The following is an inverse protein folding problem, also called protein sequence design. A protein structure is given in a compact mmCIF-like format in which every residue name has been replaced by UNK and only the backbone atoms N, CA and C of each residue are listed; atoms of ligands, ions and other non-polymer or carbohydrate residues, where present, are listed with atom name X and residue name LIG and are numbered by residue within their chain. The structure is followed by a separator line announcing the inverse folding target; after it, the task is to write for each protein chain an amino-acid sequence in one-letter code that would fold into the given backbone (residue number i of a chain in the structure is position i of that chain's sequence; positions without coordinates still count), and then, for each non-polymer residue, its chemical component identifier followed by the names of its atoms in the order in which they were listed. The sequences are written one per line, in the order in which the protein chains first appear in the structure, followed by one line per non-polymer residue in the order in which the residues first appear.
data_IF_002974996022
#
_entry.id   IF_002974996022
#
_cell.length_a   1.000
_cell.length_b   1.000
_cell.length_c   1.000
_cell.angle_alpha   90.00
_cell.angle_beta   90.00
_cell.angle_gamma   90.00
#
_symmetry.space_group_name_H-M   'P 1'
#
loop_
_entity.id
_entity.type
_entity.pdbx_description
1 polymer ?
#
# COMPACT_ATOMS: atom_id res chain seq x y z
N UNK A 1 38.91 76.86 6.74
CA UNK A 1 37.87 76.28 7.15
C UNK A 1 37.78 74.84 6.17
N UNK A 2 38.27 73.94 6.46
CA UNK A 2 37.91 72.60 5.53
C UNK A 2 37.89 71.59 6.64
N UNK A 3 36.26 71.31 6.15
CA UNK A 3 35.33 70.07 6.77
C UNK A 3 35.53 69.09 5.54
N UNK A 4 36.15 67.91 5.42
CA UNK A 4 36.67 66.66 5.07
C UNK A 4 35.49 65.67 5.64
N UNK A 5 34.52 65.34 4.83
CA UNK A 5 33.46 64.54 4.92
C UNK A 5 34.60 62.93 4.15
N UNK A 6 34.17 62.70 5.67
CA UNK A 6 34.94 60.29 5.13
C UNK A 6 33.21 59.41 5.00
N UNK A 7 33.61 59.38 3.84
CA UNK A 7 32.73 58.55 3.64
C UNK A 7 33.20 57.02 4.35
N UNK A 8 32.00 56.26 4.98
CA UNK A 8 32.15 54.51 5.53
C UNK A 8 31.67 54.20 4.06
N UNK A 9 32.06 53.11 3.76
CA UNK A 9 32.08 52.13 2.61
C UNK A 9 31.40 50.77 3.90
N UNK A 10 30.36 50.87 4.13
CA UNK A 10 29.79 49.40 4.35
C UNK A 10 29.76 48.52 3.32
N UNK A 11 31.04 47.73 3.83
CA UNK A 11 30.48 46.21 3.03
C UNK A 11 29.84 45.26 3.48
N UNK A 12 28.68 44.68 3.41
CA UNK A 12 27.57 43.52 4.06
C UNK A 12 28.54 42.81 3.21
N UNK A 13 29.08 41.67 4.32
CA UNK A 13 28.93 40.65 3.91
C UNK A 13 28.18 39.71 3.81
N UNK A 14 27.58 39.43 2.79
CA UNK A 14 26.16 38.15 2.83
C UNK A 14 26.83 36.73 3.42
N UNK A 15 26.95 36.42 4.22
CA UNK A 15 27.04 35.10 4.94
C UNK A 15 25.91 34.06 4.06
N UNK A 16 25.57 33.67 3.20
CA UNK A 16 24.71 32.54 2.79
C UNK A 16 25.17 31.36 3.82
N UNK A 17 24.02 31.44 4.65
CA UNK A 17 24.29 29.98 5.33
C UNK A 17 23.62 29.02 3.97
N UNK A 18 24.35 28.08 3.53
CA UNK A 18 24.48 27.00 2.98
C UNK A 18 23.73 26.01 4.21
N UNK A 19 22.41 26.59 4.13
CA UNK A 19 21.33 24.61 5.15
C UNK A 19 21.78 23.51 4.60
N UNK A 20 22.27 22.69 5.44
CA UNK A 20 22.63 21.10 5.34
C UNK A 20 21.54 21.04 4.73
N UNK A 21 22.25 20.36 3.47
CA UNK A 21 21.34 19.35 2.25
C UNK A 21 21.17 18.11 3.25
N UNK A 22 19.59 18.24 3.75
CA UNK A 22 19.28 16.57 4.43
C UNK A 22 19.84 15.72 3.51
N UNK A 23 20.97 15.00 3.79
CA UNK A 23 21.00 13.48 2.88
C UNK A 23 19.49 12.71 2.78
N UNK A 24 18.94 13.02 1.95
CA UNK A 24 18.02 11.69 1.42
C UNK A 24 18.17 10.32 1.94
N UNK A 25 17.93 9.87 2.68
CA UNK A 25 18.52 8.76 3.36
C UNK A 25 18.15 7.35 2.21
N UNK A 26 19.22 6.95 1.44
CA UNK A 26 19.70 6.44 -0.07
C UNK A 26 17.86 5.24 0.71
N UNK A 27 17.25 5.10 -0.15
CA UNK A 27 16.13 4.23 0.09
C UNK A 27 16.55 2.58 0.15
N UNK A 28 16.46 2.25 1.19
CA UNK A 28 16.43 1.13 1.68
C UNK A 28 16.00 -0.14 0.55
N UNK A 29 16.78 -1.05 -0.24
CA UNK A 29 16.64 -1.48 -1.58
C UNK A 29 15.29 -2.66 -1.26
N UNK A 30 14.01 -2.39 -0.65
CA UNK A 30 13.47 -3.29 -0.68
C UNK A 30 12.74 -4.20 -1.20
N UNK A 31 13.33 -4.26 -2.52
CA UNK A 31 12.84 -5.31 -3.62
C UNK A 31 14.19 -6.23 -2.95
N UNK A 32 15.19 -5.65 -3.10
CA UNK A 32 16.58 -6.59 -2.64
C UNK A 32 16.41 -7.67 -1.28
N UNK A 33 15.64 -6.63 -0.70
CA UNK A 33 15.53 -7.33 1.33
C UNK A 33 14.46 -8.36 0.79
N UNK A 34 13.31 -8.05 0.49
CA UNK A 34 12.41 -9.23 0.21
C UNK A 34 12.82 -10.50 -0.99
N UNK A 35 13.60 -10.27 -2.15
CA UNK A 35 14.17 -11.21 -2.09
C UNK A 35 15.11 -12.18 -1.44
N UNK A 36 15.67 -10.96 -0.80
CA UNK A 36 17.13 -12.20 0.23
C UNK A 36 16.27 -13.01 1.24
N UNK A 37 15.06 -12.33 1.71
CA UNK A 37 14.20 -12.84 2.85
C UNK A 37 13.40 -14.07 2.47
N UNK A 38 13.16 -13.88 1.16
CA UNK A 38 12.13 -15.07 0.43
C UNK A 38 13.05 -16.25 0.32
N UNK A 39 14.76 -15.97 -0.47
CA UNK A 39 15.31 -17.41 -0.20
C UNK A 39 15.85 -17.87 1.10
N UNK A 40 15.59 -17.57 2.56
CA UNK A 40 16.30 -17.73 4.07
C UNK A 40 14.72 -18.03 4.13
N UNK A 41 13.58 -17.44 3.74
CA UNK A 41 12.32 -18.74 4.34
C UNK A 41 12.28 -20.10 3.62
N UNK A 42 12.83 -19.80 2.20
CA UNK A 42 13.25 -21.35 1.27
C UNK A 42 14.16 -22.36 2.29
N UNK A 43 15.27 -21.65 2.59
CA UNK A 43 16.54 -22.34 3.16
C UNK A 43 15.74 -23.12 4.09
N UNK A 44 15.34 -22.25 5.12
CA UNK A 44 15.05 -22.49 6.74
C UNK A 44 13.46 -23.08 6.83
N UNK A 45 12.69 -23.57 5.52
CA UNK A 45 11.88 -23.95 5.94
C UNK A 45 12.01 -25.61 5.66
N UNK A 46 10.61 -26.27 6.54
CA UNK A 46 10.38 -27.94 6.97
C UNK A 46 10.42 -28.91 5.20
N UNK A 47 10.80 -29.58 5.28
CA UNK A 47 11.04 -30.52 3.60
C UNK A 47 9.72 -30.09 3.13
N UNK A 48 8.63 -30.44 4.16
CA UNK A 48 7.14 -30.74 3.99
C UNK A 48 6.81 -30.01 3.27
N UNK A 49 7.02 -28.29 3.29
CA UNK A 49 6.70 -27.26 3.37
C UNK A 49 7.03 -26.47 2.20
N UNK A 50 8.39 -26.70 1.87
CA UNK A 50 8.81 -27.17 0.15
C UNK A 50 8.58 -27.68 -0.38
N UNK A 51 8.23 -28.78 -0.39
CA UNK A 51 7.08 -29.51 -1.60
C UNK A 51 5.94 -29.12 -1.65
N UNK A 52 5.42 -28.61 -0.45
CA UNK A 52 4.03 -27.69 -0.88
C UNK A 52 4.05 -26.68 -1.35
N UNK A 53 4.85 -26.16 -1.30
CA UNK A 53 4.94 -24.54 -2.06
C UNK A 53 5.62 -24.97 -3.40
N UNK A 54 6.50 -25.96 -3.55
CA UNK A 54 6.97 -25.88 -5.56
C UNK A 54 5.62 -26.79 -5.80
N UNK A 55 4.58 -27.79 -5.24
CA UNK A 55 3.38 -28.21 -5.80
C UNK A 55 2.69 -27.14 -6.36
N UNK A 56 2.01 -26.12 -4.94
CA UNK A 56 1.45 -24.96 -5.23
C UNK A 56 2.02 -24.15 -6.84
N UNK A 57 3.42 -23.52 -6.56
CA UNK A 57 3.99 -22.95 -7.70
C UNK A 57 4.09 -23.32 -9.18
N UNK A 58 4.30 -25.05 -9.23
CA UNK A 58 4.15 -25.68 -9.89
C UNK A 58 2.61 -25.82 -10.77
N UNK A 59 2.08 -25.43 -10.16
CA UNK A 59 0.27 -25.79 -10.68
C UNK A 59 -0.05 -24.21 -11.31
N UNK A 60 0.71 -23.09 -10.77
CA UNK A 60 0.20 -21.79 -11.62
C UNK A 60 1.02 -22.07 -12.74
N UNK A 61 -0.05 -21.25 -13.49
CA UNK A 61 0.45 -20.70 -14.64
C UNK A 61 1.03 -19.09 -14.50
N UNK A 62 2.57 -19.32 -15.39
CA UNK A 62 3.28 -17.83 -15.30
C UNK A 62 3.13 -16.99 -16.53
N UNK A 63 2.46 -15.69 -16.68
CA UNK A 63 1.87 -15.25 -17.88
C UNK A 63 2.66 -13.62 -17.38
N UNK A 64 3.68 -12.83 -18.74
CA UNK A 64 4.70 -12.40 -18.17
C UNK A 64 4.05 -10.84 -19.21
N UNK A 65 3.20 -10.08 -18.54
CA UNK A 65 3.10 -8.71 -19.21
C UNK A 65 3.94 -7.70 -19.13
N UNK A 66 5.46 -7.89 -17.83
CA UNK A 66 6.08 -6.60 -17.72
C UNK A 66 6.77 -6.01 -18.29
N UNK A 67 7.25 -6.31 -19.65
CA UNK A 67 8.22 -5.97 -21.06
C UNK A 67 7.56 -5.31 -21.87
N UNK A 68 5.64 -5.02 -22.03
CA UNK A 68 4.85 -4.49 -22.48
C UNK A 68 4.47 -3.05 -22.25
N UNK A 69 5.61 -2.08 -22.81
CA UNK A 69 5.34 -0.92 -22.37
C UNK A 69 4.16 0.28 -22.66
N UNK A 70 3.48 -0.15 -23.74
CA UNK A 70 2.32 -0.01 -24.47
C UNK A 70 1.13 -0.27 -23.50
N UNK A 71 1.30 -0.78 -22.68
CA UNK A 71 0.48 -1.36 -21.24
C UNK A 71 0.08 -0.20 -20.19
N UNK A 72 1.69 0.84 -20.05
CA UNK A 72 2.28 1.32 -19.02
C UNK A 72 1.59 2.94 -19.19
N UNK A 73 0.76 3.25 -18.26
CA UNK A 73 0.78 4.35 -17.82
C UNK A 73 1.34 5.30 -16.80
N UNK A 74 2.57 6.20 -17.17
CA UNK A 74 3.34 6.83 -16.61
C UNK A 74 2.07 8.00 -15.48
N UNK A 75 1.84 7.73 -14.55
CA UNK A 75 1.16 8.85 -13.47
C UNK A 75 2.32 10.78 -13.02
N UNK A 76 3.49 10.14 -12.55
CA UNK A 76 4.19 11.07 -12.11
C UNK A 76 5.58 10.20 -12.33
N UNK A 77 6.38 10.87 -13.45
CA UNK A 77 7.85 10.60 -13.77
C UNK A 77 9.06 11.11 -12.61
N UNK A 78 9.14 9.95 -11.47
CA UNK A 78 10.93 10.47 -11.07
C UNK A 78 11.72 11.01 -11.44
N UNK A 79 12.24 11.67 -11.34
CA UNK A 79 14.24 12.16 -11.43
C UNK A 79 14.85 11.94 -9.92
N UNK A 80 16.13 12.32 -10.56
CA UNK A 80 17.15 12.54 -9.45
C UNK A 80 16.69 13.91 -8.47
N UNK A 81 15.89 14.50 -9.03
CA UNK A 81 15.46 15.63 -7.75
C UNK A 81 14.99 15.62 -6.82
N UNK A 82 15.36 16.58 -5.70
CA UNK A 82 14.77 16.76 -4.70
C UNK A 82 13.39 16.59 -4.81
N UNK A 83 12.39 15.81 -4.48
CA UNK A 83 11.06 15.83 -4.27
C UNK A 83 10.58 15.06 -5.67
N UNK A 84 10.83 14.37 -6.09
CA UNK A 84 10.69 13.31 -7.50
C UNK A 84 11.27 12.06 -7.14
N UNK A 85 11.13 11.67 -5.79
CA UNK A 85 10.98 9.98 -5.79
C UNK A 85 9.63 9.91 -5.19
N UNK A 86 8.84 8.99 -5.83
CA UNK A 86 7.05 8.74 -5.78
C UNK A 86 7.16 7.07 -5.35
N UNK A 87 6.65 7.35 -3.87
CA UNK A 87 6.09 6.09 -3.60
C UNK A 87 4.97 5.83 -2.71
N UNK A 88 4.57 4.13 -2.52
CA UNK A 88 3.32 3.90 -2.25
C UNK A 88 2.04 4.59 -2.71
N UNK A 89 2.10 4.74 -3.48
CA UNK A 89 0.07 5.11 -4.41
C UNK A 89 -0.76 4.55 -3.92
N UNK A 90 -1.59 4.94 -3.49
CA UNK A 90 -3.12 3.93 -3.44
C UNK A 90 -4.00 5.19 -4.61
N UNK A 91 -5.26 4.34 -4.92
CA UNK A 91 -5.71 5.01 -5.64
C UNK A 91 -7.84 4.68 -5.24
N UNK A 92 -8.25 5.63 -5.78
CA UNK A 92 -9.74 5.30 -5.61
C UNK A 92 -10.26 5.84 -6.71
N UNK A 93 -11.25 5.20 -7.21
CA UNK A 93 -12.27 5.71 -8.62
C UNK A 93 -13.45 5.76 -7.82
N UNK A 94 -14.06 6.91 -8.35
CA UNK A 94 -15.48 7.61 -8.29
C UNK A 94 -16.59 6.38 -8.98
N UNK A 95 -17.69 6.37 -8.42
CA UNK A 95 -19.03 5.87 -9.12
C UNK A 95 -19.53 5.70 -10.50
N UNK A 96 -18.91 7.11 -10.93
CA UNK A 96 -19.11 7.21 -12.63
C UNK A 96 -17.99 5.97 -13.44
N UNK A 97 -17.13 5.20 -12.83
CA UNK A 97 -16.23 4.52 -13.17
C UNK A 97 -15.03 4.76 -14.50
N UNK A 98 -14.98 6.09 -13.81
CA UNK A 98 -14.19 7.00 -15.37
C UNK A 98 -13.06 8.17 -14.36
N UNK A 99 -13.42 8.69 -13.21
CA UNK A 99 -12.32 9.07 -12.21
C UNK A 99 -11.93 8.64 -11.19
N UNK A 100 -10.94 8.73 -11.31
CA UNK A 100 -9.81 8.22 -10.72
C UNK A 100 -8.89 9.29 -9.94
N UNK A 101 -8.51 8.80 -8.28
CA UNK A 101 -7.53 9.45 -7.89
C UNK A 101 -6.51 8.80 -7.52
N UNK A 102 -5.45 9.55 -7.52
CA UNK A 102 -3.73 9.02 -6.93
C UNK A 102 -3.48 9.96 -5.69
N UNK A 103 -3.08 9.31 -5.14
CA UNK A 103 -2.52 9.61 -3.74
C UNK A 103 -0.99 9.05 -3.17
N UNK A 104 0.16 9.43 -3.20
CA UNK A 104 1.33 9.08 -2.52
C UNK A 104 1.99 10.11 -1.95
N UNK A 105 3.53 9.31 -1.47
CA UNK A 105 4.34 10.48 -0.70
C UNK A 105 5.61 10.65 -1.73
N UNK A 106 6.53 11.01 -0.79
CA UNK A 106 7.46 11.48 -1.73
C UNK A 106 8.67 11.03 -0.70
N UNK A 107 9.47 10.31 -1.39
CA UNK A 107 10.74 9.52 -0.66
C UNK A 107 9.73 7.84 -0.26
N UNK A 108 10.79 6.95 0.58
CA UNK A 108 10.30 5.66 0.77
C UNK A 108 9.73 6.30 2.42
N UNK A 109 8.23 6.13 2.74
CA UNK A 109 7.68 6.57 3.67
C UNK A 109 8.06 7.91 4.23
N UNK A 110 8.13 8.83 3.13
CA UNK A 110 8.90 10.17 3.24
C UNK A 110 7.41 11.04 3.20
N UNK A 111 7.24 12.68 3.35
CA UNK A 111 6.07 13.24 3.37
C UNK A 111 4.84 12.89 2.35
N UNK A 112 3.59 12.86 2.63
CA UNK A 112 2.69 13.08 1.59
C UNK A 112 2.91 14.32 0.88
N UNK A 113 1.56 14.56 -0.30
CA UNK A 113 1.56 16.16 -0.75
C UNK A 113 1.38 15.62 -2.22
N UNK A 114 1.97 14.66 -2.96
CA UNK A 114 1.14 14.80 -3.91
C UNK A 114 -0.39 14.07 -4.13
N UNK A 115 -0.89 14.28 -4.73
CA UNK A 115 -2.53 13.83 -5.83
C UNK A 115 -2.12 14.22 -6.94
N UNK A 116 -3.05 13.06 -7.91
CA UNK A 116 -3.62 13.20 -9.54
C UNK A 116 -4.71 13.48 -9.10
N UNK A 117 -5.39 13.47 -10.31
CA UNK A 117 -6.89 12.98 -10.92
C UNK A 117 -6.83 12.73 -12.16
N UNK A 118 -7.27 12.02 -12.55
CA UNK A 118 -7.66 11.38 -13.96
C UNK A 118 -9.14 11.23 -14.16
N UNK A 119 -9.19 11.93 -15.53
CA UNK A 119 -11.36 12.18 -16.25
C UNK A 119 -11.55 11.19 -16.55
N UNK A 120 -10.55 10.42 -17.49
CA UNK A 120 -10.60 9.45 -18.96
C UNK A 120 -9.89 8.01 -18.12
N UNK A 121 -10.65 7.61 -17.27
CA UNK A 121 -10.21 6.26 -17.08
C UNK A 121 -8.77 5.90 -17.13
N UNK A 122 -7.90 7.05 -15.67
CA UNK A 122 -6.46 6.87 -16.15
C UNK A 122 -5.72 6.03 -17.22
N UNK A 123 -6.19 7.11 -18.09
CA UNK A 123 -5.13 7.26 -19.54
C UNK A 123 -4.32 8.83 -19.55
N UNK A 124 -5.11 9.50 -18.78
CA UNK A 124 -4.54 11.07 -18.72
C UNK A 124 -4.61 11.36 -16.76
N UNK A 125 -3.93 12.00 -16.68
CA UNK A 125 -3.48 12.53 -14.83
C UNK A 125 -2.81 14.50 -14.92
N UNK A 126 -4.04 14.46 -14.76
CA UNK A 126 -3.64 16.42 -14.01
C UNK A 126 -3.34 16.47 -12.10
N UNK A 127 -2.33 17.15 -11.61
CA UNK A 127 -2.11 17.54 -10.38
C UNK A 127 -2.61 18.00 -9.78
N UNK A 128 -3.38 17.77 -8.60
CA UNK A 128 -4.40 18.46 -7.89
C UNK A 128 -4.02 19.46 -6.42
N UNK A 129 -2.41 19.38 -6.84
CA UNK A 129 -1.77 19.74 -5.20
C UNK A 129 -2.34 21.16 -4.65
N UNK A 130 -2.38 22.09 -5.73
CA UNK A 130 -2.99 22.94 -5.03
C UNK A 130 -4.52 22.97 -4.41
N UNK A 131 -5.34 21.86 -4.41
CA UNK A 131 -6.47 21.64 -4.19
C UNK A 131 -6.34 20.86 -2.48
N UNK A 132 -5.42 20.93 -2.22
CA UNK A 132 -5.43 20.24 -0.85
C UNK A 132 -4.77 21.39 0.34
N UNK A 133 -5.49 20.92 1.49
CA UNK A 133 -4.88 21.60 2.80
C UNK A 133 -3.68 21.81 2.97
N UNK A 134 -3.21 23.16 3.21
CA UNK A 134 -1.49 23.73 3.33
C UNK A 134 -0.90 22.49 4.15
N UNK A 135 -1.23 21.70 4.93
CA UNK A 135 -0.53 20.75 5.85
C UNK A 135 -0.45 19.80 5.82
N UNK A 136 -0.81 19.22 4.74
CA UNK A 136 -1.17 18.00 4.20
C UNK A 136 0.21 17.81 3.75
N UNK A 137 0.85 18.66 3.24
CA UNK A 137 2.39 18.29 2.78
C UNK A 137 2.72 17.59 4.52
N UNK A 138 2.68 17.77 5.38
CA UNK A 138 3.48 17.59 6.37
C UNK A 138 3.42 16.02 7.36
N UNK A 139 1.72 15.12 6.52
CA UNK A 139 1.84 13.80 6.80
C UNK A 139 2.75 13.07 5.89
N UNK A 140 2.56 11.95 6.25
CA UNK A 140 3.87 10.97 6.36
C UNK A 140 3.11 9.78 5.96
N UNK A 141 4.47 8.91 5.29
CA UNK A 141 4.10 7.36 5.47
C UNK A 141 2.67 7.34 4.85
N UNK A 142 2.75 6.07 3.50
CA UNK A 142 1.53 5.42 2.85
C UNK A 142 0.34 6.33 2.70
N UNK A 143 0.16 7.35 2.49
CA UNK A 143 -0.90 8.18 2.21
C UNK A 143 -2.10 7.05 1.62
N UNK A 144 -3.29 6.78 2.14
CA UNK A 144 -4.33 5.80 1.32
C UNK A 144 -5.57 6.13 1.47
N UNK A 145 -6.26 6.42 -0.25
CA UNK A 145 -7.35 6.92 -0.19
C UNK A 145 -8.57 6.42 -0.23
N UNK A 146 -9.43 6.53 0.08
CA UNK A 146 -11.06 5.39 0.33
C UNK A 146 -11.97 6.55 -0.41
N UNK A 147 -13.39 5.94 -0.39
CA UNK A 147 -14.52 6.35 -0.58
C UNK A 147 -15.16 5.58 0.22
N UNK A 148 -15.80 6.30 1.54
CA UNK A 148 -16.52 5.44 2.71
C UNK A 148 -18.02 6.66 2.13
N UNK A 149 -18.84 5.12 2.06
CA UNK A 149 -20.23 5.95 2.06
C UNK A 149 -20.97 5.92 3.45
N UNK A 150 -21.59 7.05 3.87
CA UNK A 150 -22.28 6.49 5.11
C UNK A 150 -23.30 6.05 4.84
N UNK A 151 -24.20 5.29 6.37
CA UNK A 151 -25.81 4.62 6.22
C UNK A 151 -26.46 5.31 5.53
N UNK A 152 -26.32 6.85 5.33
CA UNK A 152 -27.53 7.47 4.48
C UNK A 152 -27.45 7.35 2.80
N UNK A 153 -26.00 6.62 2.73
CA UNK A 153 -25.81 6.41 1.37
C UNK A 153 -24.84 8.05 0.69
N UNK A 154 -24.29 8.61 1.69
CA UNK A 154 -23.74 9.69 0.94
C UNK A 154 -22.41 9.52 0.96
N UNK A 155 -21.65 9.34 0.25
CA UNK A 155 -20.14 8.83 -0.06
C UNK A 155 -19.13 10.37 -0.31
N UNK A 156 -17.86 9.65 0.10
CA UNK A 156 -17.10 10.96 0.99
C UNK A 156 -15.45 10.37 0.34
N UNK A 157 -14.92 11.19 -0.23
CA UNK A 157 -13.21 10.62 -0.71
C UNK A 157 -12.49 11.04 0.98
N UNK A 158 -11.73 10.19 1.65
CA UNK A 158 -10.74 10.47 2.26
C UNK A 158 -10.10 9.92 2.18
N UNK A 159 -8.73 10.93 2.65
CA UNK A 159 -6.98 10.27 2.85
C UNK A 159 -6.49 10.40 4.02
N UNK A 160 -6.19 9.26 4.39
CA UNK A 160 -5.42 8.60 5.74
C UNK A 160 -4.10 8.46 5.60
N UNK A 161 -3.42 9.07 5.98
CA UNK A 161 -1.96 8.81 6.51
C UNK A 161 -1.27 8.65 7.57
N UNK A 162 0.00 8.05 8.13
CA UNK A 162 0.61 8.24 9.04
C UNK A 162 1.70 9.54 9.49
N UNK A 163 1.75 9.99 10.83
CA UNK A 163 2.51 10.57 11.42
C UNK A 163 3.29 10.31 12.01
N UNK A 164 4.62 9.90 12.31
CA UNK A 164 5.22 9.85 13.14
C UNK A 164 6.16 10.95 14.15
N UNK A 165 5.82 10.97 15.38
CA UNK A 165 6.18 11.80 16.29
C UNK A 165 7.62 11.84 16.15
N UNK A 166 8.12 13.09 15.80
CA UNK A 166 9.10 13.74 16.46
C UNK A 166 9.44 14.98 16.99
N UNK A 167 10.80 15.21 18.19
CA UNK A 167 10.81 15.99 18.79
C UNK A 167 11.04 17.58 18.01
N UNK A 168 10.23 18.70 18.39
CA UNK A 168 9.98 19.83 17.44
C UNK A 168 11.24 20.45 16.55
N UNK A 169 12.51 20.02 17.78
CA UNK A 169 13.79 20.72 17.29
C UNK A 169 14.91 20.19 17.02
N UNK A 170 15.10 18.75 17.14
CA UNK A 170 15.76 18.17 16.89
C UNK A 170 15.33 16.65 15.28
N UNK A 171 13.58 17.02 14.85
CA UNK A 171 13.40 16.52 14.07
C UNK A 171 13.86 14.41 14.42
N UNK A 172 14.29 14.11 15.29
CA UNK A 172 14.13 12.71 15.82
C UNK A 172 13.25 12.42 16.70
N UNK A 173 13.35 10.96 15.81
CA UNK A 173 11.96 10.02 16.98
C UNK A 173 12.05 10.37 18.14
N UNK A 174 11.28 10.74 19.10
CA UNK A 174 10.84 10.68 20.67
C UNK A 174 10.74 9.56 20.89
N UNK A 175 12.14 9.08 21.85
CA UNK A 175 11.72 7.59 22.35
C UNK A 175 12.28 6.82 21.37
N UNK A 176 13.05 7.08 20.36
CA UNK A 176 13.14 5.74 18.99
C UNK A 176 12.03 5.33 18.89
N UNK A 177 10.79 5.49 18.52
CA UNK A 177 9.60 4.69 18.37
C UNK A 177 9.06 5.14 17.24
N UNK A 178 8.68 4.39 16.69
CA UNK A 178 7.44 4.96 15.59
C UNK A 178 5.83 5.06 15.61
N UNK A 179 6.01 6.04 17.26
CA UNK A 179 4.83 6.45 17.68
C UNK A 179 4.05 7.08 16.62
N UNK A 180 2.78 7.41 16.17
CA UNK A 180 2.68 8.12 15.53
C UNK A 180 0.61 8.35 15.44
N UNK A 181 -0.02 8.91 15.06
CA UNK A 181 -1.21 9.27 14.66
C UNK A 181 -1.64 9.27 12.98
N UNK A 182 -2.53 8.98 12.73
CA UNK A 182 -3.38 8.73 11.89
C UNK A 182 -3.99 10.38 11.26
N UNK A 183 -3.63 11.58 10.54
CA UNK A 183 -4.10 12.57 10.40
C UNK A 183 -4.82 12.54 8.66
N UNK A 184 -6.00 12.92 8.71
CA UNK A 184 -6.77 12.84 7.57
C UNK A 184 -7.30 13.68 7.03
N UNK A 185 -7.66 14.07 5.70
CA UNK A 185 -8.41 15.37 4.89
C UNK A 185 -9.62 14.83 4.36
N UNK A 186 -10.78 15.23 3.76
CA UNK A 186 -12.22 14.97 3.18
C UNK A 186 -12.08 15.75 1.91
N UNK A 187 -12.92 15.12 1.51
CA UNK A 187 -14.11 16.21 0.18
C UNK A 187 -15.40 15.31 0.61
N UNK A 188 -15.84 16.41 0.11
CA UNK A 188 -17.63 15.97 0.27
C UNK A 188 -17.84 16.52 -1.22
N UNK A 189 -17.42 16.92 -2.28
CA UNK A 189 -17.71 17.27 -3.46
C UNK A 189 -17.19 16.41 -4.61
N UNK A 190 -17.20 15.46 -4.63
CA UNK A 190 -15.95 14.77 -5.41
C UNK A 190 -14.68 14.58 -5.77
N UNK A 191 -13.73 15.26 -4.96
CA UNK A 191 -12.53 15.59 -4.43
C UNK A 191 -12.45 16.69 -5.36
N UNK A 192 -13.53 17.58 -5.75
CA UNK A 192 -12.89 19.36 -6.06
C UNK A 192 -11.80 20.04 -5.15
N UNK A 193 -12.88 19.87 -3.80
CA UNK A 193 -12.14 20.61 -2.39
C UNK A 193 -11.94 19.79 -1.12
N UNK A 194 -11.07 19.97 -0.92
CA UNK A 194 -10.92 19.29 0.64
C UNK A 194 -9.98 19.84 1.78
N UNK A 195 -10.39 19.47 2.94
CA UNK A 195 -10.43 19.77 4.07
C UNK A 195 -9.73 18.74 4.82
N UNK A 196 -8.99 19.43 6.20
CA UNK A 196 -8.12 18.71 7.15
C UNK A 196 -9.36 18.54 8.21
N UNK A 197 -9.27 17.51 8.61
CA UNK A 197 -9.68 17.07 10.04
C UNK A 197 -8.82 16.89 11.34
N UNK A 198 -9.17 16.64 12.49
CA UNK A 198 -8.49 16.52 14.11
C UNK A 198 -8.23 15.21 13.52
N UNK A 199 -6.75 14.81 13.71
CA UNK A 199 -6.24 13.43 13.43
C UNK A 199 -7.34 12.34 14.03
N UNK A 200 -7.01 10.95 13.84
CA UNK A 200 -7.52 9.91 14.65
C UNK A 200 -5.90 9.96 15.62
N UNK A 201 -6.39 9.63 17.27
CA UNK A 201 -4.94 9.37 18.09
C UNK A 201 -4.79 11.11 17.86
N UNK A 202 -4.12 11.54 19.65
CA UNK A 202 -3.89 12.60 19.91
C UNK A 202 -3.12 12.74 20.54
N UNK A 203 -2.22 13.92 21.38
CA UNK A 203 -1.22 14.26 22.15
C UNK A 203 -0.91 13.21 22.83
N UNK A 204 0.22 12.19 22.38
CA UNK A 204 0.30 10.54 22.69
C UNK A 204 0.66 10.13 24.41
N UNK A 205 -0.43 10.20 24.80
CA UNK A 205 -0.07 9.43 26.43
C UNK A 205 0.13 7.94 26.10
N UNK A 206 0.30 7.50 27.01
CA UNK A 206 1.36 5.74 27.06
C UNK A 206 -0.05 5.46 26.88
N UNK A 207 -1.23 5.21 27.11
CA UNK A 207 -3.00 4.61 26.94
C UNK A 207 -3.17 5.09 25.74
N UNK A 208 -3.02 5.69 24.57
CA UNK A 208 -3.46 6.31 23.66
C UNK A 208 -3.51 5.26 22.94
N UNK A 209 -4.85 4.41 22.21
CA UNK A 209 -5.16 3.27 21.66
C UNK A 209 -4.36 3.50 20.01
N UNK A 210 -4.41 4.46 19.50
CA UNK A 210 -3.68 4.53 18.24
C UNK A 210 -2.31 5.29 18.45
N UNK A 211 -1.66 4.88 19.14
CA UNK A 211 -0.13 4.93 19.44
C UNK A 211 0.71 4.02 18.44
N UNK A 212 1.82 4.11 17.85
CA UNK A 212 2.62 3.34 17.18
C UNK A 212 1.92 2.81 16.22
N UNK A 213 0.84 3.71 15.18
CA UNK A 213 0.45 2.62 13.87
C UNK A 213 0.60 3.42 12.78
N UNK A 214 0.30 2.37 11.90
CA UNK A 214 0.36 2.68 10.63
C UNK A 214 -1.13 3.22 10.39
N UNK A 215 -0.86 3.86 9.32
CA UNK A 215 -2.39 4.14 8.03
C UNK A 215 -3.33 3.49 7.94
N UNK A 216 -5.03 3.17 7.65
CA UNK A 216 -5.68 2.46 7.12
C UNK A 216 -5.19 1.50 6.07
N UNK A 217 -4.73 0.06 6.12
CA UNK A 217 -4.37 -0.29 4.95
C UNK A 217 -5.54 -0.50 4.10
N UNK A 218 -6.51 -1.16 4.53
CA UNK A 218 -7.85 -1.48 3.80
C UNK A 218 -9.28 -0.91 4.74
N UNK A 219 -10.24 -0.84 4.19
CA UNK A 219 -11.39 0.05 4.63
C UNK A 219 -12.42 -1.14 3.55
N UNK A 220 -13.53 -1.64 4.74
CA UNK A 220 -14.48 -2.48 3.82
C UNK A 220 -16.15 -2.06 4.40
N UNK A 221 -16.76 -2.10 3.53
CA UNK A 221 -18.22 -1.44 4.32
C UNK A 221 -19.22 -2.82 4.64
N UNK A 222 -19.71 -2.77 6.03
CA UNK A 222 -20.13 -3.75 6.89
C UNK A 222 -21.82 -3.93 6.21
N UNK A 223 -22.61 -5.00 6.57
CA UNK A 223 -23.94 -5.07 5.90
C UNK A 223 -25.04 -4.45 6.75
N UNK A 224 -24.30 -4.00 8.06
CA UNK A 224 -25.21 -2.64 8.76
C UNK A 224 -24.81 -1.00 8.47
N UNK A 225 -24.92 -1.17 6.78
CA UNK A 225 -24.06 0.26 6.58
C UNK A 225 -22.31 0.97 6.73
N UNK A 226 -22.39 0.47 7.81
CA UNK A 226 -20.78 1.14 8.93
C UNK A 226 -19.52 0.62 7.84
N UNK A 227 -18.58 1.22 8.40
CA UNK A 227 -17.37 0.77 8.01
C UNK A 227 -16.51 0.26 8.72
N UNK A 228 -15.76 -1.10 8.83
CA UNK A 228 -14.37 -1.48 9.17
C UNK A 228 -12.99 -1.01 8.27
N UNK A 229 -12.58 -0.06 9.12
CA UNK A 229 -10.78 -0.08 8.54
C UNK A 229 -10.16 -0.75 9.27
N UNK A 230 -9.65 -1.89 8.65
CA UNK A 230 -8.10 -2.52 9.40
C UNK A 230 -6.44 -1.44 9.29
N UNK A 231 -5.39 -1.75 10.17
CA UNK A 231 -4.44 -1.18 10.03
C UNK A 231 -3.79 -1.89 11.20
N UNK A 232 -2.50 -1.71 11.30
CA UNK A 232 -1.21 -2.78 12.32
C UNK A 232 -0.32 -1.38 12.98
N UNK A 233 -0.26 -1.90 14.01
CA UNK A 233 0.64 -1.12 15.21
C UNK A 233 1.88 -2.10 15.29
N UNK A 234 3.21 -1.92 16.04
CA UNK A 234 3.90 -2.71 17.03
C UNK A 234 3.33 -2.93 18.45
N UNK A 235 3.26 -4.25 19.00
CA UNK A 235 2.98 -4.27 20.09
C UNK A 235 3.67 -3.91 21.45
N UNK A 236 5.03 -3.57 20.68
CA UNK A 236 5.74 -2.98 22.51
C UNK A 236 6.21 -1.97 22.10
N UNK A 237 6.93 -1.48 23.06
CA UNK A 237 7.83 -0.07 22.77
C UNK A 237 9.25 -0.55 22.63
N UNK A 238 9.39 -0.34 21.33
CA UNK A 238 10.92 -0.57 20.36
C UNK A 238 10.48 -1.32 19.27
N UNK A 239 12.04 -1.06 18.11
CA UNK A 239 11.84 -1.98 17.03
C UNK A 239 11.50 -3.61 16.63
N UNK A 240 11.52 -3.56 18.25
CA UNK A 240 11.69 -5.64 18.09
C UNK A 240 10.15 -6.13 18.24
N UNK A 241 9.10 -5.19 19.25
CA UNK A 241 7.97 -5.48 19.36
C UNK A 241 7.65 -6.34 18.13
N UNK A 242 6.68 -7.45 18.32
CA UNK A 242 5.72 -8.19 17.50
C UNK A 242 4.31 -7.39 16.92
N UNK A 243 4.25 -7.42 15.65
CA UNK A 243 3.42 -6.42 14.89
C UNK A 243 1.63 -7.52 15.29
N UNK A 244 1.19 -6.44 15.62
CA UNK A 244 -0.84 -6.50 16.09
C UNK A 244 -1.19 -5.55 14.48
N UNK A 245 -2.64 -6.97 13.90
CA UNK A 245 -3.18 -5.83 13.72
C UNK A 245 -4.34 -5.49 14.45
N UNK A 246 -4.66 -4.17 13.66
CA UNK A 246 -5.95 -3.44 14.91
C UNK A 246 -6.96 -3.49 13.55
N UNK A 247 -8.39 -3.13 14.15
CA UNK A 247 -9.54 -2.49 13.30
C UNK A 247 -10.66 -1.52 14.44
N UNK A 248 -10.85 -0.97 13.28
CA UNK A 248 -11.65 0.32 14.16
C UNK A 248 -13.05 0.49 13.11
N UNK A 249 -13.98 1.04 13.89
CA UNK A 249 -15.52 0.89 12.78
C UNK A 249 -15.63 2.36 12.84
N UNK A 250 -16.46 2.98 11.87
CA UNK A 250 -17.15 4.07 11.53
C UNK A 250 -18.33 3.59 11.19
N UNK A 251 -19.38 4.98 11.71
CA UNK A 251 -20.61 4.89 11.93
C UNK A 251 -21.74 6.37 11.14
N UNK A 252 -20.53 6.88 10.39
CA UNK A 252 -20.98 8.50 10.14
C UNK A 252 -20.46 8.75 8.76
N UNK A 253 -19.53 7.39 8.16
CA UNK A 253 -18.89 7.98 6.76
C UNK A 253 -17.41 8.26 6.82
N UNK A 254 -16.51 8.12 8.01
CA UNK A 254 -15.07 8.24 8.36
C UNK A 254 -15.20 9.57 9.09
N UNK A 255 -16.17 10.36 10.03
CA UNK A 255 -16.08 11.20 10.81
C UNK A 255 -15.18 10.99 12.10
N UNK A 256 -16.32 9.84 12.78
CA UNK A 256 -15.87 8.92 14.15
C UNK A 256 -15.04 7.63 14.01
N UNK A 257 -14.41 7.18 14.55
CA UNK A 257 -13.47 5.99 14.43
C UNK A 257 -14.13 5.56 15.94
N UNK A 258 -14.36 4.21 16.16
CA UNK A 258 -14.27 3.52 17.70
C UNK A 258 -12.92 3.35 17.59
N UNK A 259 -12.57 2.90 19.17
CA UNK A 259 -11.75 2.79 19.81
C UNK A 259 -11.18 1.70 19.01
N UNK A 260 -9.69 1.38 18.64
CA UNK A 260 -9.20 0.34 18.18
C UNK A 260 -9.60 -1.05 19.19
N UNK A 261 -9.47 -2.22 18.09
CA UNK A 261 -9.43 -3.26 18.71
C UNK A 261 -8.54 -4.46 18.35
N UNK A 262 -7.87 -5.17 18.70
CA UNK A 262 -7.07 -6.06 18.02
C UNK A 262 -7.73 -7.18 17.01
N UNK A 263 -7.76 -7.25 15.93
CA UNK A 263 -8.00 -8.38 15.27
C UNK A 263 -7.07 -9.46 15.00
N UNK A 264 -5.91 -9.10 14.52
CA UNK A 264 -4.78 -10.07 14.80
C UNK A 264 -3.53 -9.85 15.66
N UNK A 265 -3.26 -10.88 16.86
CA UNK A 265 -2.35 -10.74 17.79
C UNK A 265 -0.90 -11.35 17.28
N UNK A 266 -0.03 -10.95 16.79
CA UNK A 266 0.81 -11.58 16.06
C UNK A 266 2.13 -12.02 17.41
N UNK A 267 1.88 -11.71 18.32
CA UNK A 267 2.53 -12.38 19.92
C UNK A 267 1.90 -13.74 19.96
N UNK A 268 0.66 -14.24 19.34
CA UNK A 268 -0.17 -15.61 19.39
C UNK A 268 0.62 -16.54 18.32
N UNK A 269 1.24 -16.14 17.57
CA UNK A 269 1.48 -16.24 16.26
C UNK A 269 2.72 -16.88 15.89
N UNK A 270 2.89 -17.55 17.07
CA UNK A 270 4.28 -18.30 16.89
C UNK A 270 5.73 -17.32 16.46
N UNK A 271 6.18 -16.67 16.23
CA UNK A 271 7.00 -15.51 16.22
C UNK A 271 6.44 -14.99 14.16
N UNK A 272 5.17 -14.96 13.96
CA UNK A 272 5.22 -13.94 12.95
C UNK A 272 4.51 -13.09 13.03
N UNK A 273 4.50 -11.60 11.82
CA UNK A 273 4.65 -10.60 12.40
C UNK A 273 3.66 -10.10 11.25
N UNK A 274 1.98 -9.96 11.89
CA UNK A 274 1.27 -10.23 10.68
C UNK A 274 1.38 -8.31 10.51
N UNK A 275 0.96 -7.75 9.16
CA UNK A 275 0.49 -6.06 8.74
C UNK A 275 0.16 -6.17 7.42
N UNK A 276 -0.24 -4.89 7.43
CA UNK A 276 -0.52 -4.57 6.16
C UNK A 276 -1.69 -4.88 5.87
N UNK A 277 -2.63 -4.88 6.77
CA UNK A 277 -4.12 -5.88 6.23
C UNK A 277 -4.84 -5.57 5.00
N UNK A 278 -5.21 -6.22 4.21
CA UNK A 278 -5.96 -6.43 3.05
C UNK A 278 -7.75 -7.06 3.30
N UNK A 279 -8.67 -6.20 3.76
CA UNK A 279 -10.04 -7.22 4.15
C UNK A 279 -11.01 -6.43 2.99
N UNK A 280 -11.41 -8.08 2.98
CA UNK A 280 -12.28 -7.88 1.94
C UNK A 280 -13.61 -8.89 1.86
N UNK A 281 -14.82 -8.72 1.22
CA UNK A 281 -16.02 -9.49 1.40
C UNK A 281 -15.62 -11.10 0.64
N UNK A 282 -16.32 -11.94 1.04
CA UNK A 282 -16.89 -12.85 0.06
C UNK A 282 -17.57 -12.59 -1.16
N UNK A 283 -17.68 -13.36 -2.35
CA UNK A 283 -18.46 -12.61 -3.60
C UNK A 283 -19.85 -13.36 -3.46
N UNK A 284 -20.43 -14.22 -2.13
CA UNK A 284 -21.66 -14.56 -2.01
C UNK A 284 -21.81 -13.84 -0.30
N UNK A 285 -21.20 -12.75 -0.17
CA UNK A 285 -21.19 -11.70 1.24
C UNK A 285 -21.35 -12.15 2.59
N UNK A 286 -21.22 -13.68 2.96
CA UNK A 286 -20.92 -14.58 3.88
C UNK A 286 -20.43 -14.08 5.21
N UNK A 287 -18.59 -13.85 4.47
CA UNK A 287 -17.68 -13.70 5.62
C UNK A 287 -17.09 -12.58 4.95
N UNK A 288 -15.90 -11.78 5.86
CA UNK A 288 -14.61 -11.24 5.98
C UNK A 288 -13.50 -11.89 5.50
N UNK A 289 -12.81 -11.94 4.57
CA UNK A 289 -11.52 -12.17 4.53
C UNK A 289 -10.26 -11.36 4.43
N UNK A 290 -9.53 -11.65 5.53
CA UNK A 290 -8.01 -10.89 5.81
C UNK A 290 -6.76 -11.25 4.98
N UNK A 291 -6.23 -10.89 4.31
CA UNK A 291 -4.55 -11.14 3.66
C UNK A 291 -3.86 -9.75 4.18
N UNK A 292 -3.01 -10.49 4.97
CA UNK A 292 -1.65 -9.59 5.54
C UNK A 292 -0.36 -10.53 5.08
N UNK A 293 0.64 -9.35 4.92
CA UNK A 293 2.03 -9.58 4.64
C UNK A 293 2.42 -10.22 6.12
N UNK A 294 3.43 -11.18 6.08
CA UNK A 294 3.96 -11.32 7.15
C UNK A 294 5.37 -10.87 7.17
N UNK A 295 5.62 -10.01 7.86
CA UNK A 295 6.94 -8.74 7.36
C UNK A 295 8.19 -9.29 7.94
N UNK A 296 8.13 -10.88 8.74
CA UNK A 296 9.99 -11.33 9.03
C UNK A 296 10.02 -12.11 7.59
N UNK A 297 8.90 -12.56 7.28
CA UNK A 297 9.13 -13.12 5.96
C UNK A 297 9.99 -15.06 5.93
N UNK A 298 8.97 -14.70 7.12
CA UNK A 298 9.81 -16.49 7.49
C UNK A 298 8.82 -17.86 7.06
N UNK A 299 7.58 -17.33 6.00
CA UNK A 299 7.30 -17.78 5.25
C UNK A 299 6.21 -17.20 4.41
N UNK A 300 4.68 -17.71 3.94
CA UNK A 300 3.71 -17.20 3.23
C UNK A 300 3.11 -15.70 3.63
N UNK A 301 2.82 -15.09 3.30
CA UNK A 301 1.60 -14.27 3.52
C UNK A 301 0.49 -15.10 4.28
N UNK A 302 -0.27 -14.51 5.38
CA UNK A 302 -1.10 -14.68 6.30
C UNK A 302 -2.37 -14.11 5.97
N UNK A 303 -3.45 -15.43 6.24
CA UNK A 303 -5.09 -15.24 5.78
C UNK A 303 -5.95 -15.35 6.96
N UNK A 304 -6.72 -15.08 7.25
CA UNK A 304 -8.02 -14.88 8.38
C UNK A 304 -9.64 -14.74 7.91
N UNK A 305 -10.43 -14.72 8.65
CA UNK A 305 -11.55 -15.06 8.25
C UNK A 305 -12.80 -14.58 9.26
N UNK A 306 -13.78 -13.53 9.04
CA UNK A 306 -14.62 -13.33 10.21
C UNK A 306 -15.85 -13.58 9.35
N UNK A 307 -16.92 -14.30 9.97
CA UNK A 307 -18.19 -14.52 9.55
C UNK A 307 -19.49 -13.95 10.54
N UNK A 308 -19.10 -12.74 11.33
CA UNK A 308 -19.55 -12.07 12.21
C UNK A 308 -19.28 -10.53 12.17
N UNK A 309 -18.89 -10.16 10.83
CA UNK A 309 -18.76 -8.47 10.49
C UNK A 309 -17.28 -8.42 11.69
N UNK A 310 -16.47 -8.81 11.50
CA UNK A 310 -14.94 -8.26 12.09
C UNK A 310 -15.59 -8.18 13.38
N UNK A 311 -16.66 -9.09 14.51
CA UNK A 311 -16.45 -8.64 15.78
C UNK A 311 -15.88 -9.72 16.10
N UNK A 312 -15.29 -10.93 15.77
CA UNK A 312 -14.23 -12.38 16.03
C UNK A 312 -13.52 -12.50 14.22
N UNK A 313 -12.44 -12.99 15.07
CA UNK A 313 -11.83 -13.38 13.36
C UNK A 313 -11.33 -14.96 14.01
N UNK A 314 -11.15 -15.99 13.00
CA UNK A 314 -10.35 -16.83 12.78
C UNK A 314 -9.09 -16.55 13.65
N UNK A 315 -8.08 -17.97 13.77
CA UNK A 315 -6.85 -17.39 14.04
C UNK A 315 -5.99 -17.47 12.25
N UNK A 316 -5.04 -16.92 12.74
CA UNK A 316 -4.73 -16.78 11.09
C UNK A 316 -3.56 -17.60 11.00
N UNK A 317 -3.74 -18.23 9.80
CA UNK A 317 -2.97 -19.21 9.02
C UNK A 317 -2.58 -19.01 7.82
N UNK A 318 -1.18 -19.86 6.79
CA UNK A 318 -0.21 -19.43 6.07
C UNK A 318 -1.01 -19.09 4.89
N UNK A 319 -1.56 -18.41 3.99
CA UNK A 319 -2.01 -17.92 2.73
C UNK A 319 -1.48 -18.65 1.70
N UNK A 320 -2.26 -19.07 0.75
CA UNK A 320 -1.79 -20.01 -0.75
C UNK A 320 -0.34 -19.28 -0.85
N UNK A 321 0.77 -20.23 -1.50
CA UNK A 321 1.98 -19.10 -2.19
C UNK A 321 2.14 -18.32 -2.91
N UNK A 322 0.91 -18.59 -4.04
CA UNK A 322 0.36 -17.56 -4.90
C UNK A 322 0.30 -15.63 -4.66
N UNK A 323 -0.07 -16.14 -3.47
CA UNK A 323 -0.52 -14.84 -2.78
C UNK A 323 0.83 -14.03 -1.73
N UNK A 324 2.26 -14.92 -1.89
CA UNK A 324 3.25 -14.49 -0.89
C UNK A 324 3.57 -13.31 -1.66
N UNK A 325 3.40 -12.22 -0.40
CA UNK A 325 3.78 -10.79 -1.07
C UNK A 325 3.53 -9.56 -0.15
N UNK A 326 3.30 -8.40 -0.32
CA UNK A 326 3.51 -7.03 0.64
C UNK A 326 2.36 -6.75 -0.09
N UNK A 327 1.59 -5.78 0.70
CA UNK A 327 -0.11 -4.66 0.71
C UNK A 327 -0.80 -5.10 -0.80
N UNK A 328 -0.80 -6.39 -0.32
CA UNK A 328 -1.77 -6.58 -1.16
C UNK A 328 -3.51 -5.89 -1.55
N UNK A 329 -4.13 -5.85 -2.56
CA UNK A 329 -5.15 -5.18 -3.46
C UNK A 329 -5.70 -5.98 -4.17
N UNK A 330 -7.10 -6.34 -4.13
CA UNK A 330 -8.04 -6.68 -4.63
C UNK A 330 -9.22 -6.53 -5.60
N UNK A 331 -9.49 -6.90 -6.41
CA UNK A 331 -10.94 -7.10 -7.05
C UNK A 331 -11.48 -8.51 -7.31
N UNK A 332 -12.93 -8.71 -7.57
CA UNK A 332 -13.69 -9.18 -7.85
C UNK A 332 -14.36 -9.44 -9.02
N UNK A 333 -13.94 -10.07 -10.33
CA UNK A 333 -14.51 -10.28 -11.74
C UNK A 333 -16.03 -11.04 -11.83
N UNK A 334 -16.72 -10.31 -13.53
CA UNK A 334 -18.02 -10.69 -13.24
C UNK A 334 -18.15 -11.85 -13.55
N UNK A 335 -17.08 -12.86 -13.81
CA UNK A 335 -16.82 -14.31 -13.85
C UNK A 335 -16.74 -14.97 -12.89
N UNK A 336 -16.88 -14.71 -11.44
CA UNK A 336 -16.39 -14.68 -9.95
C UNK A 336 -14.95 -14.82 -9.43
N UNK A 337 -14.37 -14.92 -10.51
CA UNK A 337 -12.63 -14.77 -10.16
C UNK A 337 -12.33 -13.75 -9.70
N UNK A 338 -10.95 -13.56 -8.72
CA UNK A 338 -10.39 -12.61 -7.96
C UNK A 338 -9.27 -12.35 -8.62
N UNK A 339 -8.62 -11.25 -9.21
CA UNK A 339 -6.97 -10.77 -9.08
C UNK A 339 -6.71 -9.73 -8.32
N UNK A 340 -5.79 -10.32 -7.45
CA UNK A 340 -5.01 -9.63 -6.13
C UNK A 340 -3.42 -9.28 -6.68
N UNK A 341 -3.23 -8.17 -6.81
CA UNK A 341 -2.21 -7.16 -6.79
C UNK A 341 -1.04 -7.26 -5.63
N UNK A 342 0.30 -7.42 -5.48
CA UNK A 342 0.86 -7.20 -4.76
C UNK A 342 2.43 -7.21 -4.62
N UNK A 343 3.13 -6.10 -3.92
CA UNK A 343 4.80 -6.67 -4.21
C UNK A 343 4.94 -8.21 -3.93
N UNK A 344 5.92 -8.84 -5.20
CA UNK A 344 6.30 -10.40 -5.00
C UNK A 344 7.11 -10.82 -3.94
N UNK A 345 6.73 -11.46 -2.55
CA UNK A 345 8.07 -12.12 -1.50
C UNK A 345 7.96 -13.24 -1.95
N UNK A 346 7.75 -14.64 -2.39
CA UNK A 346 7.04 -15.91 -2.64
C UNK A 346 8.41 -16.28 -2.90
N UNK A 347 8.73 -17.11 -2.11
CA UNK A 347 10.00 -18.89 -2.34
C UNK A 347 10.16 -19.05 -3.11
N UNK A 348 11.47 -18.91 -3.70
CA UNK A 348 11.59 -19.69 -5.14
C UNK A 348 10.49 -19.20 -6.45
N UNK A 349 10.19 -17.90 -5.96
CA UNK A 349 9.64 -17.34 -7.62
C UNK A 349 10.18 -17.03 -8.59
N UNK A 350 10.10 -17.48 -9.62
CA UNK A 350 10.22 -16.95 -11.00
C UNK A 350 10.28 -15.37 -11.50
N UNK A 351 8.95 -14.96 -10.52
CA UNK A 351 9.14 -13.44 -10.83
C UNK A 351 9.56 -12.62 -9.96
N UNK A 352 11.18 -12.54 -9.86
CA UNK A 352 12.15 -11.86 -9.36
C UNK A 352 11.60 -10.49 -9.09
N UNK A 353 11.48 -9.90 -8.02
CA UNK A 353 11.38 -8.32 -8.00
C UNK A 353 10.22 -7.77 -8.77
N UNK A 354 8.92 -8.62 -8.29
CA UNK A 354 7.95 -8.29 -9.26
C UNK A 354 6.99 -7.65 -8.45
N UNK A 355 6.08 -6.61 -9.10
CA UNK A 355 4.29 -6.67 -9.43
C UNK A 355 3.57 -7.54 -9.61
N UNK A 356 2.93 -8.42 -8.97
CA UNK A 356 2.42 -9.27 -9.30
C UNK A 356 0.91 -9.03 -9.19
N UNK A 357 0.15 -9.81 -10.50
CA UNK A 357 -1.03 -10.24 -10.06
C UNK A 357 -1.19 -11.85 -9.98
N UNK A 358 -1.87 -12.50 -8.64
CA UNK A 358 -2.44 -12.97 -8.69
C UNK A 358 -4.01 -13.43 -9.02
N UNK A 359 -4.34 -14.47 -9.55
CA UNK A 359 -5.75 -15.03 -10.30
C UNK A 359 -6.26 -15.75 -9.95
N UNK A 360 -7.11 -16.01 -8.97
CA UNK A 360 -8.23 -17.34 -8.66
C UNK A 360 -9.27 -16.94 -8.35
N UNK A 361 -9.76 -17.93 -7.55
CA UNK A 361 -11.29 -17.75 -7.16
C UNK A 361 -10.92 -17.61 -5.33
N UNK A 362 -12.30 -17.47 -4.82
CA UNK A 362 -12.43 -16.99 -3.22
C UNK A 362 -12.04 -18.45 -2.65
N UNK A 363 -12.90 -19.46 -3.05
CA UNK A 363 -12.41 -20.83 -2.75
C UNK A 363 -10.99 -21.14 -2.40
N UNK A 364 -10.04 -21.06 -3.47
CA UNK A 364 -8.76 -21.30 -3.59
C UNK A 364 -8.14 -20.40 -2.51
N UNK A 365 -8.57 -19.34 -2.11
CA UNK A 365 -7.90 -18.37 -0.76
C UNK A 365 -8.75 -18.91 0.44
N UNK A 366 -9.50 -19.59 1.08
CA UNK A 366 -10.55 -20.47 1.54
C UNK A 366 -9.81 -21.92 2.28
N UNK A 367 -9.89 -22.13 0.98
CA UNK A 367 -8.76 -23.70 1.04
C UNK A 367 -7.59 -24.38 0.49
N UNK A 368 -6.57 -22.80 0.54
CA UNK A 368 -5.26 -22.67 0.39
C UNK A 368 -4.74 -23.43 -0.57
N UNK A 369 -5.45 -23.10 -1.84
CA UNK A 369 -5.18 -23.70 -3.36
C UNK A 369 -4.57 -22.87 -4.03
N UNK A 370 -3.80 -23.40 -5.08
CA UNK A 370 -2.59 -22.58 -5.59
C UNK A 370 -3.30 -20.98 -6.44
N UNK A 371 -4.55 -21.43 -6.95
CA UNK A 371 -5.14 -19.97 -7.77
C UNK A 371 -4.85 -20.66 -9.16
N UNK A 372 -5.40 -20.11 -10.09
CA UNK A 372 -5.07 -19.95 -11.36
C UNK A 372 -3.82 -19.68 -12.57
N UNK A 373 -3.73 -18.10 -12.04
CA UNK A 373 -2.17 -17.61 -13.01
C UNK A 373 -1.26 -16.56 -11.86
N UNK A 374 -0.66 -16.54 -12.08
CA UNK A 374 0.47 -15.20 -12.16
C UNK A 374 0.86 -14.48 -12.95
N UNK A 375 0.67 -12.91 -12.78
CA UNK A 375 0.90 -12.73 -13.96
C UNK A 375 1.59 -11.49 -13.65
N UNK A 376 3.23 -11.07 -13.74
CA UNK A 376 4.34 -10.67 -14.30
C UNK A 376 3.68 -9.17 -14.69
N UNK A 377 3.23 -8.24 -13.62
CA UNK A 377 2.93 -6.64 -14.58
C UNK A 377 4.11 -5.83 -14.75
N UNK A 378 4.72 -5.52 -13.50
CA UNK A 378 6.05 -4.64 -13.71
C UNK A 378 6.91 -5.49 -13.11
N UNK A 379 8.50 -4.95 -13.36
CA UNK A 379 9.39 -5.09 -13.22
C UNK A 379 10.19 -3.89 -12.43
N UNK A 380 11.22 -4.06 -11.46
CA UNK A 380 11.97 -2.53 -10.83
C UNK A 380 13.53 -3.14 -10.78
N UNK A 381 13.84 -2.44 -9.86
CA UNK A 381 15.26 -2.93 -10.02
C UNK A 381 15.84 -2.24 -8.66
N UNK A 382 15.19 -1.88 -7.60
CA UNK A 382 15.29 -1.29 -6.45
C UNK A 382 14.25 -1.36 -5.41
N UNK A 383 13.55 -0.56 -5.36
CA UNK A 383 11.93 -0.45 -4.90
C UNK A 383 10.72 -0.10 -5.53
N UNK A 384 10.28 -0.58 -5.01
CA UNK A 384 8.47 -0.85 -5.76
C UNK A 384 7.32 -1.24 -4.89
N UNK A 385 6.37 -1.31 -5.27
CA UNK A 385 5.07 -1.98 -5.85
C UNK A 385 4.14 -2.30 -4.71
N UNK A 386 3.88 -1.03 -4.03
CA UNK A 386 2.46 -0.54 -3.39
C UNK A 386 1.37 -0.21 -4.14
N UNK A 387 0.16 -1.24 -4.40
CA UNK A 387 -0.95 -0.88 -5.30
C UNK A 387 -2.15 -0.06 -5.15
N UNK A 388 -2.52 0.41 -6.21
CA UNK A 388 -3.98 0.83 -6.26
C UNK A 388 -4.28 -0.35 -7.34
N UNK A 389 -5.62 -0.60 -7.60
CA UNK A 389 -6.29 -1.47 -8.29
C UNK A 389 -8.06 -1.52 -8.71
N UNK A 390 -8.60 -0.82 -9.85
CA UNK A 390 -9.88 -0.77 -10.60
C UNK A 390 -9.74 -1.97 -11.65
N UNK A 391 -10.83 -2.29 -11.57
CA UNK A 391 -11.75 -2.70 -12.87
C UNK A 391 -13.23 -1.93 -13.32
N UNK A 392 -12.82 -1.44 -14.88
CA UNK A 392 -13.76 -0.80 -15.71
C UNK A 392 -14.98 -1.69 -16.13
N UNK A 393 -15.61 -0.99 -16.62
CA UNK A 393 -17.21 -1.66 -17.17
C UNK A 393 -16.87 -2.66 -18.60
N UNK A 394 -15.87 -1.96 -19.12
CA UNK A 394 -15.26 -2.60 -20.64
C UNK A 394 -14.31 -4.25 -20.00
N UNK A 395 -14.08 -4.41 -18.84
CA UNK A 395 -13.39 -5.79 -18.53
C UNK A 395 -11.77 -4.93 -17.98
N UNK A 396 -10.98 -3.81 -18.77
CA UNK A 396 -10.04 -3.48 -18.40
C UNK A 396 -9.53 -3.25 -16.96
N UNK A 397 -8.65 -4.24 -16.87
CA UNK A 397 -7.82 -3.57 -15.07
C UNK A 397 -6.77 -3.09 -15.28
N UNK A 398 -6.88 -1.75 -14.61
CA UNK A 398 -6.27 -0.77 -14.03
C UNK A 398 -5.31 -1.07 -12.41
N UNK A 399 -4.15 -1.57 -12.95
CA UNK A 399 -2.94 -2.11 -11.73
C UNK A 399 -1.92 -0.82 -11.34
N UNK A 400 -1.94 -0.11 -10.69
CA UNK A 400 -1.25 1.21 -10.32
C UNK A 400 0.03 0.78 -9.34
N UNK A 401 0.91 1.32 -9.50
CA UNK A 401 2.12 1.43 -8.51
C UNK A 401 3.29 2.08 -8.60
N UNK A 402 4.56 2.35 -7.76
CA UNK A 402 5.69 2.63 -7.75
C UNK A 402 6.41 1.78 -8.36
N UNK A 403 7.79 2.27 -9.08
CA UNK A 403 8.67 1.26 -9.03
C UNK A 403 9.77 2.19 -9.56
N UNK A 404 11.17 2.04 -9.79
CA UNK A 404 12.30 2.49 -10.76
C UNK A 404 11.49 1.91 -11.99
N UNK A 405 11.38 3.08 -13.19
CA UNK A 405 11.18 2.66 -14.51
C UNK A 405 11.71 2.76 -15.21
N UNK A 406 13.03 3.27 -15.07
CA UNK A 406 14.17 2.40 -16.29
C UNK A 406 15.29 1.97 -14.92
N UNK A 407 16.13 1.22 -15.29
CA UNK A 407 17.36 0.61 -14.90
C UNK A 407 18.32 2.01 -14.15
N UNK A 408 18.27 2.95 -14.97
CA UNK A 408 19.30 4.24 -14.81
C UNK A 408 18.21 5.32 -13.83
N UNK A 409 17.19 4.97 -13.63
CA UNK A 409 16.44 6.15 -12.74
C UNK A 409 16.85 5.27 -11.36
N UNK A 410 17.11 6.76 -10.83
CA UNK A 410 17.66 7.32 -9.15
C UNK A 410 16.11 7.26 -8.35
N UNK A 411 15.23 7.64 -9.26
CA UNK A 411 13.91 8.09 -8.10
C UNK A 411 12.93 7.16 -8.45
N UNK A 412 12.13 6.90 -8.28
CA UNK A 412 10.44 5.85 -8.22
C UNK A 412 9.57 6.58 -8.98
N UNK A 413 9.32 5.82 -10.10
CA UNK A 413 7.69 6.83 -10.86
C UNK A 413 6.30 6.17 -10.12
N UNK A 414 5.33 6.91 -10.22
CA UNK A 414 4.00 6.12 -10.43
C UNK A 414 3.47 5.91 -11.74
N UNK A 415 3.19 5.00 -11.64
CA UNK A 415 2.79 3.46 -12.87
C UNK A 415 1.72 2.90 -12.96
N UNK A 416 0.98 2.75 -13.92
CA UNK A 416 -0.45 2.01 -14.04
C UNK A 416 -0.09 1.06 -15.31
N UNK A 417 -0.41 -0.09 -15.50
CA UNK A 417 -0.85 -1.10 -15.72
C UNK A 417 -1.72 -1.70 -16.45
N UNK A 418 -2.52 -1.08 -17.49
CA UNK A 418 -3.32 -2.26 -18.26
C UNK A 418 -3.65 -3.35 -19.04
N UNK A 419 -4.74 -4.17 -18.34
CA UNK A 419 -4.67 -5.14 -19.47
C UNK A 419 -5.95 -5.93 -19.18
N UNK A 420 -6.34 -6.70 -19.61
CA UNK A 420 -8.20 -7.40 -19.86
C UNK A 420 -7.62 -9.31 -19.51
N UNK A 421 -8.66 -10.05 -18.45
CA UNK A 421 -8.30 -10.97 -18.03
C UNK A 421 -8.63 -11.94 -19.18
N UNK A 422 -9.22 -11.77 -20.19
CA UNK A 422 -9.69 -12.03 -21.77
C UNK A 422 -8.03 -12.35 -22.42
N UNK A 423 -7.31 -11.28 -22.01
CA UNK A 423 -5.60 -11.66 -23.34
C UNK A 423 -4.57 -12.51 -21.85
N UNK A 424 -5.01 -12.02 -20.73
CA UNK A 424 -3.84 -13.45 -19.89
C UNK A 424 -4.74 -14.90 -20.29
N UNK A 425 -6.09 -15.44 -20.37
CA UNK A 425 -6.47 -16.45 -20.75
C UNK A 425 -6.72 -16.93 -21.81
N UNK A 426 -5.86 -15.76 -23.11
CA UNK A 426 -5.41 -16.41 -24.51
C UNK A 426 -3.91 -16.64 -23.95
N UNK A 427 -3.07 -16.08 -23.57
CA UNK A 427 -1.80 -16.35 -23.32
C UNK A 427 -1.17 -17.80 -22.46
N UNK A 428 -2.30 -17.58 -21.28
CA UNK A 428 -2.21 -18.57 -20.70
C UNK A 428 -2.85 -20.08 -21.47
N UNK A 429 -3.55 -20.15 -22.83
CA UNK A 429 -4.20 -21.19 -23.71
C UNK A 429 -2.99 -21.78 -24.68
N UNK A 430 -1.94 -20.63 -24.70
CA UNK A 430 -0.80 -21.27 -25.97
C UNK A 430 0.31 -21.60 -25.18
N UNK A 431 0.17 -21.53 -23.66
CA UNK A 431 1.25 -22.64 -22.94
C UNK A 431 0.80 -24.11 -23.12
N UNK A 432 1.52 -24.57 -23.30
CA UNK A 432 1.75 -26.30 -23.36
C UNK A 432 1.44 -26.91 -22.31
N UNK A 433 0.75 -27.43 -22.06
CA UNK A 433 0.87 -28.46 -20.59
C UNK A 433 2.04 -28.72 -20.10
N UNK A 434 2.18 -28.26 -19.07
CA UNK A 434 4.20 -29.27 -18.24
C UNK A 434 3.67 -30.60 -18.82
N UNK A 435 4.70 -30.72 -19.90
CA UNK A 435 4.84 -32.39 -19.46
C UNK A 435 4.26 -33.35 -18.30
N UNK A 436 3.24 -34.05 -18.26
CA UNK A 436 2.85 -35.07 -17.27
C UNK A 436 4.26 -35.94 -16.32
N UNK A 437 4.80 -35.65 -15.48
CA UNK A 437 5.66 -36.32 -14.89
C UNK A 437 4.95 -37.77 -14.85
#
# INVERSE_FOLDING_TARGET
MNIRFAFFILTLLSALLLAPVASFAQAKPEVANATKAAKRAWESAPAEKKALWQQQRDALKHIDLSEDTQRQIVIARGSPKPGEYHAHPTTAMLADNKTIFCVWNIGHGGHAGPMARSDDAGLTWTRMDDALPPNYINFKNCPSIYRITDPQGKERLWVFAARTLTDKENLKLIAGRHEGYMPRIVSEDDGKTWRELPPLGGPISKDDPFRNIMTFSSIVRLKDGSSLGLFHRGSGIGEEGTLQVLQSITRDGGFTWSAPTIACDGTKLDGKHPCEPYVFRSPDGSELCCLMRENKRSGTSLVMFSRDEGQTWSQAVDAPWGLTGDRHHGITLPDGRMVIVFRNASPQSKDKAGFIGWVGTYDDIEHGKPGQYRVSLFKTFKDGFYPGLHLLPDGTIIATTYANYRKEDVGCSIVSVRFKMSEVDAMAKMQSPAPAK
#
